data_IF_875885210314
#
_entry.id   IF_875885210314
#
_cell.length_a   1.000
_cell.length_b   1.000
_cell.length_c   1.000
_cell.angle_alpha   90.00
_cell.angle_beta   90.00
_cell.angle_gamma   90.00
#
_symmetry.space_group_name_H-M   'P 1'
#
loop_
_entity.id
_entity.type
_entity.pdbx_description
1 polymer ?
#
# COMPACT_ATOMS: atom_id res chain seq x y z
N UNK A 1 -1.64 -36.85 -9.64
CA UNK A 1 -1.29 -35.64 -9.27
C UNK A 1 -1.27 -35.80 -7.99
N UNK A 2 -0.42 -35.46 -6.26
CA UNK A 2 -0.07 -35.68 -5.34
C UNK A 2 -0.18 -34.55 -4.46
N UNK A 3 -1.40 -34.88 -3.37
CA UNK A 3 -1.88 -33.29 -2.25
C UNK A 3 -0.54 -32.57 -1.93
N UNK A 4 0.81 -33.84 -1.46
CA UNK A 4 2.08 -32.62 -1.41
C UNK A 4 2.28 -31.80 -2.85
N UNK A 5 2.37 -32.49 -4.05
CA UNK A 5 2.81 -31.96 -4.86
C UNK A 5 1.70 -30.43 -4.98
N UNK A 6 0.34 -31.09 -5.17
CA UNK A 6 -0.27 -29.73 -4.76
C UNK A 6 -0.15 -28.61 -3.95
N UNK A 7 0.22 -28.86 -2.70
CA UNK A 7 0.38 -27.46 -1.52
C UNK A 7 2.33 -26.88 -2.06
N UNK A 8 2.97 -28.01 -2.81
CA UNK A 8 4.06 -27.81 -2.93
C UNK A 8 3.81 -26.12 -3.91
N UNK A 9 3.33 -26.78 -4.97
CA UNK A 9 2.53 -25.36 -5.97
C UNK A 9 2.18 -24.30 -5.77
N UNK A 10 1.54 -24.27 -4.70
CA UNK A 10 0.46 -23.32 -3.78
C UNK A 10 1.47 -22.68 -3.33
N UNK A 11 2.35 -23.03 -2.54
CA UNK A 11 3.59 -22.65 -2.01
C UNK A 11 4.20 -21.78 -2.79
N UNK A 12 4.78 -21.99 -3.67
CA UNK A 12 5.50 -21.74 -5.24
C UNK A 12 5.19 -20.55 -5.63
N UNK A 13 3.28 -20.67 -5.93
CA UNK A 13 2.95 -19.61 -6.66
C UNK A 13 3.04 -18.31 -5.36
N UNK A 14 2.46 -18.76 -4.16
CA UNK A 14 2.27 -17.27 -3.04
C UNK A 14 3.73 -17.01 -2.84
N UNK A 15 5.08 -17.32 -3.24
CA UNK A 15 6.21 -16.63 -2.97
C UNK A 15 6.42 -15.80 -4.32
N UNK A 16 5.91 -16.71 -5.48
CA UNK A 16 5.79 -16.09 -6.25
C UNK A 16 5.47 -14.42 -6.36
N UNK A 17 4.12 -14.73 -5.78
CA UNK A 17 3.33 -13.64 -5.60
C UNK A 17 3.86 -12.40 -4.89
N UNK A 18 4.51 -13.02 -3.67
CA UNK A 18 5.63 -11.89 -2.52
C UNK A 18 6.36 -11.17 -3.54
N UNK A 19 6.74 -12.00 -4.30
CA UNK A 19 8.32 -11.81 -5.04
C UNK A 19 8.00 -10.25 -5.91
N UNK A 20 6.59 -10.29 -6.92
CA UNK A 20 6.12 -9.90 -7.61
C UNK A 20 5.98 -8.76 -6.96
N UNK A 21 5.09 -8.42 -5.82
CA UNK A 21 5.28 -7.14 -5.31
C UNK A 21 6.76 -6.55 -4.77
N UNK A 22 7.30 -7.39 -4.34
CA UNK A 22 8.73 -6.95 -3.63
C UNK A 22 9.51 -6.25 -4.75
N UNK A 23 9.49 -7.00 -5.87
CA UNK A 23 10.09 -6.53 -7.04
C UNK A 23 9.44 -4.56 -7.62
N UNK A 24 8.55 -4.45 -7.55
CA UNK A 24 8.11 -3.19 -7.31
C UNK A 24 8.37 -2.54 -6.76
N UNK A 25 9.28 -2.49 -5.43
CA UNK A 25 9.42 -1.34 -4.21
C UNK A 25 9.79 -0.22 -4.86
N UNK A 26 10.55 0.26 -5.56
CA UNK A 26 10.12 2.03 -6.52
C UNK A 26 9.40 2.29 -6.99
N UNK A 27 8.10 1.72 -7.64
CA UNK A 27 6.97 2.47 -7.75
C UNK A 27 5.99 2.23 -6.63
N UNK A 28 6.52 1.33 -5.91
CA UNK A 28 4.85 1.60 -4.68
C UNK A 28 5.88 2.94 -3.66
N UNK A 29 6.89 2.44 -3.72
CA UNK A 29 7.70 3.95 -3.02
C UNK A 29 7.20 5.46 -3.26
N UNK A 30 6.84 5.56 -4.67
CA UNK A 30 6.38 6.53 -5.69
C UNK A 30 4.62 7.18 -5.26
N UNK A 31 4.18 5.86 -4.68
CA UNK A 31 3.32 6.11 -4.69
C UNK A 31 1.91 7.25 -3.30
N UNK A 32 2.63 7.33 -1.78
CA UNK A 32 2.57 8.30 -1.21
C UNK A 32 2.54 9.64 -1.47
N UNK A 33 3.32 10.25 -2.19
CA UNK A 33 3.45 11.63 -2.93
C UNK A 33 2.67 11.62 -3.85
N UNK A 34 2.07 10.56 -5.31
CA UNK A 34 1.34 10.91 -5.80
C UNK A 34 -0.09 10.63 -5.52
N UNK A 35 -0.48 10.05 -3.94
CA UNK A 35 -1.67 10.26 -3.59
C UNK A 35 -1.86 10.95 -3.04
N UNK A 36 -0.84 12.27 -1.92
CA UNK A 36 -1.02 13.54 -1.87
C UNK A 36 -1.21 14.27 -2.68
N UNK A 37 -0.73 14.12 -4.00
CA UNK A 37 -1.18 15.19 -5.05
C UNK A 37 -2.27 15.07 -5.57
N UNK A 38 -2.96 13.98 -5.73
CA UNK A 38 -4.13 13.65 -6.04
C UNK A 38 -5.04 14.36 -4.77
N UNK A 39 -5.23 14.21 -3.67
CA UNK A 39 -5.48 14.66 -2.27
C UNK A 39 -5.95 15.50 -2.35
N UNK A 40 -6.78 16.18 -1.91
CA UNK A 40 -7.25 18.15 -1.86
C UNK A 40 -7.69 18.49 -3.03
N UNK A 41 -7.77 17.35 -4.42
CA UNK A 41 -8.59 18.05 -5.56
C UNK A 41 -10.16 18.27 -5.39
N UNK A 42 -9.93 17.07 -5.24
CA UNK A 42 -11.75 17.15 -4.49
C UNK A 42 -12.28 16.52 -3.07
N UNK A 43 -11.15 17.21 -2.62
CA UNK A 43 -11.45 16.30 -1.05
C UNK A 43 -10.75 15.53 -0.28
N UNK A 44 -10.74 15.56 1.28
CA UNK A 44 -9.34 14.83 1.62
C UNK A 44 -9.92 12.72 2.14
N UNK A 45 -9.38 12.55 1.98
CA UNK A 45 -9.51 10.72 2.62
C UNK A 45 -8.93 10.42 3.60
N UNK A 46 -9.42 9.09 3.94
CA UNK A 46 -8.09 8.57 5.43
C UNK A 46 -6.80 8.44 5.14
N UNK A 47 -6.13 8.36 3.93
CA UNK A 47 -4.79 8.17 3.43
C UNK A 47 -3.86 7.45 3.79
N UNK A 48 -4.32 5.87 3.90
CA UNK A 48 -3.77 5.14 4.59
C UNK A 48 -2.30 5.21 3.72
N UNK A 49 -1.97 5.56 2.81
CA UNK A 49 -0.77 5.15 1.96
C UNK A 49 0.20 5.91 2.52
N UNK A 50 0.29 7.30 2.96
CA UNK A 50 0.76 8.13 3.94
C UNK A 50 1.07 8.05 5.01
N UNK A 51 -0.10 7.89 5.57
CA UNK A 51 -0.27 7.80 7.74
C UNK A 51 0.24 6.56 8.07
N UNK A 52 -0.22 5.36 7.08
CA UNK A 52 -0.22 3.86 7.33
C UNK A 52 1.33 3.28 6.79
N UNK A 53 1.89 3.74 5.81
CA UNK A 53 2.53 3.06 4.56
C UNK A 53 2.09 1.99 4.04
N UNK A 54 0.89 2.12 4.03
CA UNK A 54 0.37 0.52 2.92
C UNK A 54 -0.96 1.58 1.70
N UNK A 55 -0.10 0.29 0.82
CA UNK A 55 -1.94 0.10 -0.11
C UNK A 55 -2.08 -0.46 0.09
N UNK A 56 -3.69 -0.35 0.06
CA UNK A 56 -4.76 -1.37 1.08
C UNK A 56 -5.56 -2.30 -0.73
N UNK A 57 -5.62 -3.38 -0.42
CA UNK A 57 -5.85 -4.55 -1.47
C UNK A 57 -7.52 -5.14 -1.16
N UNK A 58 -8.42 -4.93 -1.79
CA UNK A 58 -9.62 -4.93 -1.68
C UNK A 58 -10.27 -6.21 -1.55
N UNK A 59 -9.50 -7.42 -1.88
CA UNK A 59 -9.61 -8.53 -2.28
C UNK A 59 -9.34 -9.42 -1.06
N UNK A 60 -8.28 -8.21 -0.31
CA UNK A 60 -7.78 -9.25 0.89
C UNK A 60 -8.71 -8.41 2.20
N UNK A 61 -10.19 -7.56 2.05
CA UNK A 61 -10.86 -6.67 2.75
C UNK A 61 -11.93 -7.47 3.43
N UNK A 62 -12.45 -8.35 2.51
CA UNK A 62 -13.73 -9.24 2.48
C UNK A 62 -13.92 -9.76 3.87
N UNK A 63 -12.58 -9.92 4.51
CA UNK A 63 -13.20 -11.00 6.04
C UNK A 63 -12.80 -10.15 7.22
N UNK A 64 -12.66 -9.15 7.06
CA UNK A 64 -12.80 -8.46 8.62
C UNK A 64 -11.89 -7.96 9.30
N UNK A 65 -11.81 -7.40 10.47
CA UNK A 65 -11.14 -6.48 11.86
C UNK A 65 -9.53 -6.24 11.02
N UNK A 66 -8.97 -6.88 9.76
CA UNK A 66 -7.73 -6.24 9.36
C UNK A 66 -8.05 -6.17 8.27
N UNK A 67 -7.20 -4.61 7.76
CA UNK A 67 -6.64 -4.01 6.39
C UNK A 67 -5.88 -4.94 5.74
N UNK A 68 -5.57 -5.43 4.83
CA UNK A 68 -4.59 -5.73 3.98
C UNK A 68 -4.20 -5.28 3.14
N UNK A 69 -2.82 -5.14 2.48
CA UNK A 69 -2.34 -4.53 1.79
C UNK A 69 -0.86 -4.59 1.29
N UNK A 70 -0.70 -3.49 0.76
CA UNK A 70 0.73 -4.20 0.18
C UNK A 70 2.06 -2.81 1.17
N UNK A 71 2.95 -3.04 1.73
CA UNK A 71 3.75 -2.16 1.92
C UNK A 71 4.53 -1.24 1.31
N UNK A 72 4.45 -0.04 1.28
CA UNK A 72 5.29 0.97 0.59
C UNK A 72 6.72 1.15 0.51
N UNK A 73 6.71 0.92 1.70
CA UNK A 73 8.75 0.55 1.85
C UNK A 73 9.53 -0.43 1.18
N UNK A 74 8.67 -1.64 1.37
CA UNK A 74 9.37 -2.74 0.99
C UNK A 74 9.02 -3.57 -0.11
N UNK A 75 7.62 -3.52 -0.93
CA UNK A 75 6.47 -3.82 -1.39
C UNK A 75 6.04 -5.29 -0.34
N UNK A 76 6.28 -5.48 0.64
CA UNK A 76 5.45 -6.46 1.22
C UNK A 76 4.37 -7.17 1.11
N UNK A 77 3.60 -7.97 1.56
CA UNK A 77 2.27 -8.34 1.49
C UNK A 77 1.52 -8.26 3.57
N UNK A 78 1.35 -7.72 3.84
CA UNK A 78 0.85 -7.04 5.14
C UNK A 78 -0.64 -7.21 5.47
N UNK A 79 -0.67 -7.36 7.03
CA UNK A 79 -2.15 -6.90 7.76
C UNK A 79 -1.64 -5.42 8.37
N UNK A 80 -2.22 -4.56 8.63
CA UNK A 80 -2.36 -4.00 9.51
C UNK A 80 -3.53 -3.59 10.40
N UNK A 81 -3.72 -3.63 12.06
CA UNK A 81 -4.84 -3.52 12.32
C UNK A 81 -5.20 -1.79 12.62
N UNK A 82 -6.58 -1.75 12.55
CA UNK A 82 -6.78 -0.26 12.58
C UNK A 82 -6.27 0.98 14.01
N UNK A 83 -5.89 -0.21 14.71
CA UNK A 83 -4.55 1.21 15.36
C UNK A 83 -3.77 1.17 14.77
N UNK A 84 -3.02 1.13 13.99
CA UNK A 84 -1.54 1.58 13.24
C UNK A 84 -0.38 0.88 14.19
N UNK A 85 -0.26 0.28 15.32
CA UNK A 85 0.96 -0.06 15.68
C UNK A 85 0.89 -1.71 15.77
N UNK A 86 0.25 -2.46 15.31
CA UNK A 86 0.95 -3.84 14.81
C UNK A 86 0.92 -4.53 13.17
N UNK A 87 1.68 -4.03 12.37
CA UNK A 87 1.27 -4.21 11.21
C UNK A 87 2.00 -5.81 11.13
N UNK A 88 2.22 -6.79 10.47
CA UNK A 88 2.39 -7.59 10.55
C UNK A 88 2.63 -8.77 9.15
N UNK A 89 3.52 -9.05 8.74
CA UNK A 89 3.23 -9.78 7.36
C UNK A 89 1.96 -10.80 6.95
N UNK A 90 1.80 -10.90 5.91
CA UNK A 90 1.00 -12.28 5.86
C UNK A 90 1.44 -13.78 5.57
N UNK A 91 1.39 -14.28 6.23
CA UNK A 91 2.25 -15.59 6.40
C UNK A 91 1.25 -16.87 5.46
N UNK A 92 0.04 -16.81 5.48
CA UNK A 92 -1.13 -17.87 5.17
C UNK A 92 -0.80 -17.76 3.06
N UNK A 93 -0.69 -18.69 2.98
CA UNK A 93 -0.17 -18.79 1.27
C UNK A 93 -2.06 -18.96 0.79
N UNK A 94 -2.63 -19.14 0.99
CA UNK A 94 -4.31 -19.47 1.00
C UNK A 94 -4.89 -17.80 0.78
N UNK A 95 -4.79 -17.15 2.05
CA UNK A 95 -4.81 -15.68 1.57
C UNK A 95 -4.36 -15.05 0.50
N UNK A 96 -2.92 -15.24 0.44
CA UNK A 96 -1.91 -14.77 -1.18
C UNK A 96 -2.59 -14.68 -2.28
N UNK A 97 -3.08 -16.62 -2.36
CA UNK A 97 -3.49 -16.95 -3.66
C UNK A 97 -5.18 -16.57 -4.15
N UNK A 98 -5.94 -15.95 -3.00
CA UNK A 98 -7.06 -15.06 -2.52
C UNK A 98 -7.01 -13.42 -3.70
N UNK A 99 -5.23 -12.78 -3.61
CA UNK A 99 -5.55 -11.77 -4.02
C UNK A 99 -5.70 -11.43 -5.70
N UNK A 100 -6.74 -9.96 -5.64
CA UNK A 100 -6.80 -10.01 -7.18
C UNK A 100 -5.06 -9.32 -8.05
N UNK A 101 -4.56 -10.27 -8.37
CA UNK A 101 -2.74 -9.57 -9.36
C UNK A 101 -3.05 -8.44 -9.82
N UNK A 102 -4.52 -7.81 -10.24
CA UNK A 102 -4.36 -5.93 -10.73
C UNK A 102 -4.39 -5.44 -9.86
N UNK A 103 -4.84 -5.93 -8.45
CA UNK A 103 -4.41 -5.13 -7.14
C UNK A 103 -2.64 -5.07 -7.04
N UNK A 104 -2.07 -5.64 -7.32
CA UNK A 104 -0.32 -6.25 -7.04
C UNK A 104 0.50 -5.26 -8.58
N UNK A 105 0.06 -5.28 -9.65
CA UNK A 105 0.66 -4.25 -10.47
C UNK A 105 0.31 -2.89 -9.82
N UNK A 106 2.12 -2.22 -9.93
CA UNK A 106 1.63 -0.68 -9.10
C UNK A 106 1.65 -0.15 -10.51
N UNK A 107 2.19 -0.53 -11.80
CA UNK A 107 2.03 0.48 -12.88
C UNK A 107 1.01 1.09 -13.34
N UNK A 108 -0.39 0.38 -13.13
CA UNK A 108 -1.31 0.87 -13.46
C UNK A 108 -2.35 1.95 -12.59
N UNK A 109 -1.53 1.48 -11.15
CA UNK A 109 -2.39 2.17 -10.21
C UNK A 109 -1.39 3.11 -10.26
N UNK A 110 -0.47 3.28 -10.41
CA UNK A 110 0.76 4.43 -10.36
C UNK A 110 -0.25 5.63 -11.19
N UNK A 111 -0.60 5.34 -12.90
CA UNK A 111 -0.64 5.56 -13.95
C UNK A 111 -2.03 6.66 -13.23
N UNK A 112 -3.19 6.23 -12.36
CA UNK A 112 -4.29 6.72 -12.52
C UNK A 112 -3.55 7.67 -11.26
N UNK A 113 -2.95 7.66 -10.31
CA UNK A 113 -2.64 8.85 -9.25
C UNK A 113 -2.22 9.75 -9.89
N UNK A 114 -1.11 9.78 -11.20
CA UNK A 114 -0.78 10.24 -12.02
C UNK A 114 -1.68 11.54 -13.13
N UNK A 115 -2.49 10.68 -13.36
CA UNK A 115 -3.70 11.40 -14.14
C UNK A 115 -4.50 12.33 -13.25
N UNK A 116 -5.07 11.75 -11.86
CA UNK A 116 -5.26 12.54 -11.00
C UNK A 116 -5.07 13.95 -10.27
N UNK A 117 -3.76 13.41 -10.16
CA UNK A 117 -3.02 14.86 -9.19
C UNK A 117 -2.60 15.50 -10.53
N UNK A 118 -3.45 15.45 -11.64
CA UNK A 118 -3.12 16.85 -12.96
C UNK A 118 -4.94 17.03 -12.83
N UNK A 119 -5.67 16.52 -12.47
CA UNK A 119 -6.88 16.76 -12.88
C UNK A 119 -7.12 18.13 -12.04
N UNK A 120 -8.29 19.35 -12.17
CA UNK A 120 -8.30 20.63 -11.77
C UNK A 120 -8.83 20.05 -10.41
N UNK A 121 -8.49 21.59 -9.37
CA UNK A 121 -9.29 21.55 -8.16
C UNK A 121 -10.67 21.63 -8.52
N UNK A 122 -11.56 20.92 -7.59
CA UNK A 122 -12.89 21.28 -7.60
C UNK A 122 -13.35 22.67 -7.64
N UNK A 123 -14.30 23.53 -8.10
CA UNK A 123 -14.90 24.62 -8.02
C UNK A 123 -15.28 25.28 -6.74
N UNK A 124 -15.84 23.79 -6.06
CA UNK A 124 -16.40 24.16 -4.40
C UNK A 124 -14.82 24.37 -3.47
N UNK A 125 -14.03 23.18 -3.66
CA UNK A 125 -12.89 23.93 -2.65
C UNK A 125 -12.16 25.23 -2.54
N UNK A 126 -11.48 25.43 -1.68
CA UNK A 126 -10.28 26.73 -1.70
C UNK A 126 -9.23 25.99 -2.05
N UNK A 127 -8.37 26.28 -3.20
CA UNK A 127 -7.07 25.87 -3.53
C UNK A 127 -5.95 26.38 -2.59
N UNK A 128 -5.87 27.59 -2.58
CA UNK A 128 -4.75 27.97 -1.18
C UNK A 128 -4.86 27.50 0.26
N UNK A 129 -6.19 26.98 0.49
CA UNK A 129 -6.15 26.43 1.73
C UNK A 129 -6.18 24.58 1.80
N UNK A 130 -6.12 24.21 -0.10
CA UNK A 130 -5.96 23.23 0.09
C UNK A 130 -4.06 22.39 -0.29
N UNK A 131 -3.74 23.48 -0.87
CA UNK A 131 -2.34 23.46 -1.14
C UNK A 131 -1.52 23.34 0.44
N UNK A 132 -2.25 24.66 1.68
CA UNK A 132 -1.61 24.83 2.60
C UNK A 132 -1.07 23.16 3.31
N UNK A 133 -2.78 22.85 3.24
CA UNK A 133 -3.03 21.47 4.04
C UNK A 133 -2.04 20.06 3.33
N UNK A 134 -2.12 20.20 1.57
CA UNK A 134 -0.60 19.05 1.25
C UNK A 134 0.55 19.44 1.68
N UNK A 135 1.40 20.91 1.52
CA UNK A 135 2.01 20.83 2.41
C UNK A 135 2.86 20.60 3.33
N UNK A 136 1.76 20.62 4.87
CA UNK A 136 1.01 20.48 5.89
C UNK A 136 1.50 18.77 6.06
N UNK A 137 0.86 18.10 5.28
CA UNK A 137 0.99 16.86 5.08
C UNK A 137 2.52 16.49 4.70
N UNK A 138 2.95 16.42 3.58
CA UNK A 138 3.84 16.32 2.67
C UNK A 138 4.97 16.70 3.86
N UNK A 139 5.33 17.58 4.68
CA UNK A 139 6.52 18.03 5.83
C UNK A 139 5.37 16.50 6.91
N UNK A 140 4.39 16.27 7.25
CA UNK A 140 4.42 15.69 8.50
C UNK A 140 5.00 14.08 8.28
N UNK A 141 4.94 13.92 7.21
CA UNK A 141 5.25 12.51 6.80
C UNK A 141 6.42 12.30 5.88
N UNK A 142 7.09 13.16 5.63
CA UNK A 142 8.50 13.81 5.07
C UNK A 142 8.06 13.36 3.40
N UNK A 143 7.06 13.38 3.03
CA UNK A 143 6.81 12.89 1.32
C UNK A 143 7.68 14.10 0.56
N UNK A 144 8.28 13.66 -0.66
CA UNK A 144 9.06 14.37 -1.08
C UNK A 144 8.97 13.94 -2.84
N UNK A 145 8.59 14.42 -3.99
CA UNK A 145 9.03 13.91 -5.58
C UNK A 145 10.77 13.28 -5.74
N UNK A 146 9.86 11.79 -6.31
CA UNK A 146 11.39 11.10 -6.44
C UNK A 146 12.15 11.14 -5.05
N UNK A 147 11.61 11.19 -3.80
CA UNK A 147 12.54 11.01 -3.11
C UNK A 147 11.70 9.16 -2.30
N UNK A 148 12.60 8.31 -2.03
CA UNK A 148 11.91 6.64 -1.13
C UNK A 148 11.75 7.38 -0.17
N UNK A 149 9.88 6.50 -0.18
CA UNK A 149 9.22 6.83 1.63
C UNK A 149 9.69 5.92 2.20
N UNK A 150 9.79 6.34 3.34
CA UNK A 150 10.36 5.49 4.47
C UNK A 150 8.95 5.86 5.46
N UNK A 151 8.27 4.63 6.01
CA UNK A 151 7.53 4.76 7.47
C UNK A 151 8.00 5.27 8.45
N UNK A 152 6.94 5.52 9.20
CA UNK A 152 7.36 6.38 10.63
C UNK A 152 7.09 5.24 11.63
N UNK A 153 6.57 4.39 10.95
CA UNK A 153 6.16 2.96 12.32
C UNK A 153 6.73 1.99 12.05
N UNK A 154 7.63 1.65 12.73
CA UNK A 154 8.76 0.45 12.43
C UNK A 154 7.50 -0.78 12.91
N UNK A 155 7.71 -1.80 11.30
CA UNK A 155 7.53 -3.03 11.58
C UNK A 155 8.11 -4.31 13.08
N UNK A 156 6.82 -4.37 13.83
CA UNK A 156 7.56 -5.35 14.49
C UNK A 156 7.50 -6.79 13.81
N UNK A 157 8.49 -7.26 13.57
CA UNK A 157 8.94 -8.39 13.05
C UNK A 157 8.33 -9.58 14.38
N UNK A 158 7.18 -9.69 14.35
CA UNK A 158 7.20 -11.16 15.57
C UNK A 158 8.30 -12.60 15.07
N UNK A 159 9.06 -12.32 15.97
CA UNK A 159 10.63 -13.44 15.45
C UNK A 159 9.96 -14.79 15.55
N UNK A 160 8.87 -14.55 15.96
CA UNK A 160 7.67 -16.21 16.32
C UNK A 160 7.44 -16.71 15.19
N UNK A 161 7.63 -16.56 13.91
CA UNK A 161 7.41 -17.01 12.70
C UNK A 161 8.83 -17.74 12.06
N UNK A 162 10.06 -17.66 12.09
CA UNK A 162 11.21 -18.38 12.05
C UNK A 162 11.14 -19.55 12.48
N UNK A 163 10.69 -20.16 13.44
CA UNK A 163 10.99 -21.50 13.71
C UNK A 163 9.87 -22.77 13.18
#
# INVERSE_FOLDING_TARGET
MTIKKLRRNQHELAEEIRQFCRSQVDLWNQLPWLVLQAQGRTGWGPGYEYSVGMMVLESLNAHGYHIGGVDLETGELIYAPKSQSDIRPITDDAQILHIDLEELDAKPILKQYIELSQEETGSYYNYEEQEKQRQALAKRYHLAAGKPYRRKTPFKVVEDYLG
#
